data_IF_268853193100
#
_entry.id   IF_268853193100
#
_cell.length_a   1.000
_cell.length_b   1.000
_cell.length_c   1.000
_cell.angle_alpha   90.00
_cell.angle_beta   90.00
_cell.angle_gamma   90.00
#
_symmetry.space_group_name_H-M   'P 1'
#
loop_
_entity.id
_entity.type
_entity.pdbx_description
1 polymer ?
#
# COMPACT_ATOMS: atom_id res chain seq x y z
N UNK A 1 17.01 4.67 3.21
CA UNK A 1 15.67 4.40 2.07
C UNK A 1 15.95 5.76 1.51
N UNK A 2 14.88 5.40 0.50
CA UNK A 2 14.66 6.84 -0.49
C UNK A 2 13.95 7.18 0.32
N UNK A 3 13.53 8.71 -0.29
CA UNK A 3 12.31 9.48 0.37
C UNK A 3 11.29 9.20 -0.91
N UNK A 4 10.18 9.17 -0.49
CA UNK A 4 9.11 8.73 -1.33
C UNK A 4 8.70 9.83 -2.75
N UNK A 5 8.89 10.97 -2.28
CA UNK A 5 8.72 12.13 -3.39
C UNK A 5 9.96 11.90 -4.71
N UNK A 6 10.96 11.55 -4.13
CA UNK A 6 11.99 11.23 -5.03
C UNK A 6 11.76 10.22 -5.94
N UNK A 7 10.90 8.92 -4.86
CA UNK A 7 11.03 7.92 -6.19
C UNK A 7 9.89 8.09 -6.94
N UNK A 8 8.69 9.32 -6.64
CA UNK A 8 7.42 8.84 -7.07
C UNK A 8 7.89 9.95 -8.80
N UNK A 9 9.07 10.89 -8.49
CA UNK A 9 9.07 11.80 -9.40
C UNK A 9 10.40 10.98 -10.42
N UNK A 10 11.11 10.00 -10.02
CA UNK A 10 11.89 8.76 -10.80
C UNK A 10 10.73 8.45 -11.62
N UNK A 11 9.67 7.66 -11.05
CA UNK A 11 8.97 7.25 -11.55
C UNK A 11 8.01 7.98 -12.45
N UNK A 12 7.65 9.06 -12.70
CA UNK A 12 6.93 9.78 -13.28
C UNK A 12 7.79 10.31 -14.42
N UNK A 13 9.07 10.31 -14.46
CA UNK A 13 10.28 11.14 -14.95
C UNK A 13 10.72 9.95 -16.13
N UNK A 14 10.25 8.27 -15.93
CA UNK A 14 10.65 7.36 -15.90
C UNK A 14 9.41 6.79 -17.67
N UNK A 15 8.52 7.42 -17.33
CA UNK A 15 7.41 6.76 -18.70
C UNK A 15 6.23 8.03 -18.43
N UNK A 16 6.16 8.60 -19.99
CA UNK A 16 4.13 9.60 -20.46
C UNK A 16 3.37 8.39 -20.67
N UNK A 17 3.33 7.42 -19.80
CA UNK A 17 1.98 6.89 -19.62
C UNK A 17 1.15 7.63 -18.49
N UNK A 18 -0.67 7.41 -19.00
CA UNK A 18 -1.43 7.70 -18.16
C UNK A 18 -1.69 6.47 -17.08
N UNK A 19 -1.59 7.26 -15.86
CA UNK A 19 -1.33 6.26 -14.74
C UNK A 19 -2.65 6.97 -13.54
N UNK A 20 -3.19 5.79 -12.64
CA UNK A 20 -4.34 6.16 -11.69
C UNK A 20 -4.00 5.56 -10.71
N UNK A 21 -3.96 5.40 -9.29
CA UNK A 21 -4.16 4.88 -8.29
C UNK A 21 -5.92 4.36 -7.72
N UNK A 22 -5.63 2.73 -7.66
CA UNK A 22 -6.66 2.34 -7.16
C UNK A 22 -6.24 1.74 -5.61
N UNK A 23 -7.14 2.23 -4.97
CA UNK A 23 -7.54 1.12 -3.65
C UNK A 23 -7.04 -0.37 -3.70
N UNK A 24 -6.32 -1.38 -3.02
CA UNK A 24 -5.94 -2.99 -3.35
C UNK A 24 -6.85 -3.09 -1.80
N UNK A 25 -7.00 -2.40 -0.44
CA UNK A 25 -7.31 -2.61 0.25
C UNK A 25 -6.37 -3.05 1.54
N UNK A 26 -6.90 -3.81 2.87
CA UNK A 26 -5.81 -4.28 3.52
C UNK A 26 -5.17 -5.52 3.15
N UNK A 27 -3.96 -5.48 2.45
CA UNK A 27 -2.98 -6.59 2.21
C UNK A 27 -1.62 -7.12 2.98
N UNK A 28 -1.91 -8.07 3.19
CA UNK A 28 -0.16 -9.16 3.38
C UNK A 28 0.86 -8.04 2.81
N UNK A 29 1.50 -7.30 3.29
CA UNK A 29 2.97 -7.12 2.31
C UNK A 29 4.24 -7.73 3.05
N UNK A 30 5.67 -8.60 2.14
CA UNK A 30 6.54 -8.62 2.88
C UNK A 30 7.29 -6.87 3.21
N UNK A 31 7.78 -6.67 4.36
CA UNK A 31 8.54 -5.47 4.95
C UNK A 31 9.89 -5.62 3.34
N UNK A 32 10.46 -6.03 2.93
CA UNK A 32 11.42 -5.76 2.50
C UNK A 32 11.30 -4.93 0.91
N UNK A 33 9.83 -5.37 0.48
CA UNK A 33 9.23 -4.36 -0.46
C UNK A 33 9.16 -2.82 -0.55
N UNK A 34 9.30 -2.56 1.18
CA UNK A 34 8.70 -1.30 1.21
C UNK A 34 10.59 -0.49 1.10
N UNK A 35 10.44 0.83 -0.37
CA UNK A 35 11.81 0.73 -0.87
C UNK A 35 12.23 2.46 -0.29
N UNK A 36 10.61 3.16 -0.21
CA UNK A 36 10.62 4.44 0.25
C UNK A 36 9.79 4.91 1.68
N UNK A 37 10.25 6.05 2.09
CA UNK A 37 9.34 6.86 3.16
C UNK A 37 9.36 7.86 3.43
N UNK A 38 8.64 8.70 3.51
CA UNK A 38 7.35 10.23 3.32
C UNK A 38 8.49 11.15 4.13
N UNK A 39 8.99 10.42 5.48
CA UNK A 39 10.03 11.41 6.13
C UNK A 39 11.23 10.37 6.28
N UNK A 40 12.57 11.08 6.72
CA UNK A 40 13.63 10.83 7.07
C UNK A 40 13.91 9.63 7.94
N UNK A 41 14.84 8.94 7.94
CA UNK A 41 15.14 8.10 8.85
C UNK A 41 15.85 8.53 10.13
N UNK A 42 16.35 9.95 10.11
CA UNK A 42 16.73 10.45 11.52
C UNK A 42 15.35 10.86 12.26
N UNK A 43 14.25 11.21 11.33
CA UNK A 43 13.06 12.33 11.64
C UNK A 43 12.61 11.20 12.91
N UNK A 44 12.69 9.40 12.43
CA UNK A 44 11.82 8.52 13.09
C UNK A 44 12.68 7.68 13.88
N UNK A 45 14.05 7.54 14.03
CA UNK A 45 14.52 5.75 14.62
C UNK A 45 14.39 6.84 16.09
N UNK A 46 14.02 8.22 16.55
CA UNK A 46 14.95 7.80 17.89
C UNK A 46 13.33 9.02 18.35
N UNK A 47 12.59 9.54 17.79
CA UNK A 47 11.37 10.27 17.90
C UNK A 47 10.80 9.36 19.06
N UNK A 48 9.43 9.67 19.69
CA UNK A 48 8.56 9.57 21.05
C UNK A 48 8.01 8.49 20.22
N UNK A 49 7.19 8.34 19.12
CA UNK A 49 6.45 7.40 18.44
C UNK A 49 7.42 5.94 17.99
N UNK A 50 8.25 6.26 17.66
CA UNK A 50 9.66 5.30 17.72
C UNK A 50 10.19 4.04 19.02
N UNK A 51 10.06 5.29 19.93
CA UNK A 51 10.23 4.54 21.26
C UNK A 51 8.99 3.61 21.80
N UNK A 52 7.74 4.29 21.91
CA UNK A 52 7.20 3.51 22.20
C UNK A 52 6.01 2.67 21.24
N UNK A 53 5.94 2.69 19.97
CA UNK A 53 6.22 1.55 18.90
C UNK A 53 6.99 0.08 19.19
N UNK A 54 8.57 0.89 19.50
CA UNK A 54 9.31 -0.38 19.89
C UNK A 54 9.18 -1.33 21.07
N UNK A 55 8.75 -0.09 22.20
CA UNK A 55 8.13 -0.83 23.53
C UNK A 55 7.39 -1.72 23.68
N UNK A 56 5.72 -1.83 22.53
CA UNK A 56 4.61 -2.13 22.07
C UNK A 56 5.04 -3.76 21.13
N UNK A 57 5.97 -3.43 20.39
CA UNK A 57 6.68 -4.50 19.48
C UNK A 57 7.37 -5.92 20.55
N UNK A 58 7.99 -5.34 21.68
CA UNK A 58 9.16 -5.92 22.30
C UNK A 58 8.23 -6.59 23.34
N UNK A 59 6.85 -5.69 24.04
CA UNK A 59 6.52 -6.62 25.04
C UNK A 59 5.17 -7.22 24.51
N UNK A 60 4.25 -7.13 22.62
CA UNK A 60 3.33 -7.98 22.64
C UNK A 60 3.75 -8.26 21.23
N UNK A 61 4.79 -8.56 20.73
CA UNK A 61 5.55 -8.77 19.67
C UNK A 61 4.45 -7.73 18.48
N UNK A 62 4.18 -7.98 17.20
CA UNK A 62 3.95 -7.33 16.05
C UNK A 62 2.37 -7.53 15.59
N UNK A 63 1.45 -6.77 16.26
CA UNK A 63 0.27 -7.39 16.12
C UNK A 63 -0.33 -7.32 14.54
N UNK A 64 -0.29 -6.05 13.89
CA UNK A 64 -1.24 -6.18 13.00
C UNK A 64 -2.26 -5.08 12.86
N UNK A 65 -2.13 -4.40 14.01
CA UNK A 65 -3.29 -3.51 14.64
C UNK A 65 -3.35 -1.95 13.47
N UNK A 66 -4.32 -1.76 13.59
CA UNK A 66 -4.63 -0.42 12.67
C UNK A 66 -4.26 -0.20 11.28
N UNK A 67 -4.48 -1.09 10.86
CA UNK A 67 -3.76 -1.11 9.53
C UNK A 67 -3.87 0.21 7.95
N UNK A 68 -5.28 0.80 8.62
CA UNK A 68 -5.56 1.94 7.72
C UNK A 68 -4.55 2.96 7.88
N UNK A 69 -4.01 2.90 9.17
CA UNK A 69 -2.94 4.20 9.43
C UNK A 69 -1.69 3.59 9.08
N UNK A 70 -1.75 2.55 8.10
CA UNK A 70 -0.16 2.06 7.52
C UNK A 70 -0.47 2.13 6.05
N UNK A 71 -0.28 3.77 4.86
CA UNK A 71 -1.07 3.41 3.77
C UNK A 71 0.53 3.40 3.15
N UNK A 72 0.47 2.53 1.88
CA UNK A 72 1.50 2.45 1.03
C UNK A 72 0.90 2.79 -0.32
N UNK A 73 1.83 3.05 -1.08
CA UNK A 73 1.85 3.20 -2.61
C UNK A 73 2.36 1.74 -3.71
N UNK A 74 1.83 0.80 -3.97
CA UNK A 74 2.35 -0.29 -4.80
C UNK A 74 3.23 0.46 -6.38
N UNK A 75 3.83 0.66 -6.79
CA UNK A 75 4.26 0.97 -8.10
C UNK A 75 4.47 -0.58 -8.90
N UNK A 76 4.31 0.00 -10.18
CA UNK A 76 4.26 -1.22 -11.42
C UNK A 76 5.12 -2.60 -10.83
N UNK A 77 6.47 -2.44 -10.78
CA UNK A 77 7.51 -3.31 -10.60
C UNK A 77 7.31 -4.32 -9.30
N UNK A 78 6.14 -3.73 -8.40
CA UNK A 78 6.03 -4.32 -6.85
C UNK A 78 6.26 -3.12 -5.89
N UNK A 79 7.05 -2.48 -5.88
CA UNK A 79 7.67 -1.68 -5.06
C UNK A 79 6.59 -1.02 -3.95
N UNK A 80 6.93 -0.69 -2.86
CA UNK A 80 5.86 -0.36 -2.10
C UNK A 80 6.92 1.29 -1.45
N UNK A 81 6.22 2.16 -1.24
CA UNK A 81 6.60 3.25 -1.09
C UNK A 81 5.39 3.96 0.13
N UNK A 82 6.04 4.32 1.26
CA UNK A 82 4.93 5.25 1.87
C UNK A 82 4.83 6.85 1.20
N UNK A 83 3.47 6.79 1.54
CA UNK A 83 2.88 7.97 0.92
C UNK A 83 1.97 8.59 1.52
N UNK A 84 2.41 8.16 2.91
CA UNK A 84 1.81 9.04 4.22
C UNK A 84 1.68 8.30 5.15
N UNK A 85 1.06 8.56 6.61
CA UNK A 85 1.13 7.68 8.02
C UNK A 85 1.62 6.32 7.82
N UNK A 86 2.42 5.95 8.98
CA UNK A 86 3.08 4.39 8.41
C UNK A 86 4.38 4.24 8.45
N UNK A 87 5.29 5.67 8.64
CA UNK A 87 6.83 5.91 8.52
C UNK A 87 7.40 4.94 9.35
N UNK A 88 6.97 4.77 10.67
CA UNK A 88 7.45 4.26 12.12
C UNK A 88 7.16 2.97 11.75
N UNK A 89 6.06 2.49 11.41
CA UNK A 89 5.60 0.92 10.90
C UNK A 89 6.85 0.51 9.94
N UNK A 90 6.55 1.22 9.17
CA UNK A 90 7.44 0.53 7.63
C UNK A 90 8.91 0.91 7.87
N UNK A 91 9.46 1.46 8.94
CA UNK A 91 10.75 1.74 8.94
C UNK A 91 11.15 0.05 9.98
N UNK A 92 10.38 0.11 10.89
CA UNK A 92 10.62 -0.88 12.34
C UNK A 92 10.14 -2.64 11.62
N UNK A 93 9.38 -2.31 10.95
CA UNK A 93 8.78 -3.92 9.93
C UNK A 93 9.81 -4.47 8.98
N UNK A 94 10.71 -3.61 8.43
CA UNK A 94 11.80 -4.04 7.67
C UNK A 94 13.28 -4.07 8.82
N UNK A 95 13.43 -3.58 9.57
CA UNK A 95 14.34 -4.10 10.77
C UNK A 95 13.88 -5.27 11.29
N UNK A 96 12.85 -5.53 11.05
CA UNK A 96 12.43 -6.75 12.24
C UNK A 96 12.63 -7.84 11.01
N UNK A 97 12.18 -7.73 9.91
CA UNK A 97 12.22 -8.43 8.72
C UNK A 97 14.02 -9.11 8.43
N UNK A 98 14.66 -8.37 8.27
CA UNK A 98 16.11 -8.14 8.84
C UNK A 98 16.43 -9.24 9.77
N UNK A 99 16.32 -8.75 10.68
CA UNK A 99 16.29 -10.22 11.84
C UNK A 99 16.21 -10.99 12.05
N UNK A 100 15.23 -11.31 10.93
CA UNK A 100 14.13 -12.79 10.97
C UNK A 100 12.91 -12.95 12.02
N UNK A 101 12.70 -12.03 12.75
CA UNK A 101 11.72 -11.99 13.87
C UNK A 101 10.56 -11.36 13.00
N UNK A 102 10.15 -11.02 11.40
CA UNK A 102 8.76 -10.82 11.29
C UNK A 102 9.02 -11.34 9.30
N UNK A 103 7.41 -11.83 9.17
CA UNK A 103 7.50 -12.30 7.97
C UNK A 103 7.05 -11.52 6.80
N UNK A 104 5.57 -10.68 7.47
CA UNK A 104 4.69 -10.47 6.11
C UNK A 104 4.17 -9.24 7.15
N UNK A 105 3.40 -7.57 6.97
CA UNK A 105 2.31 -7.33 7.89
C UNK A 105 1.56 -6.89 6.82
N UNK A 106 0.36 -6.43 7.79
CA UNK A 106 -0.86 -6.05 7.12
C UNK A 106 -0.69 -3.99 6.90
N UNK A 107 -0.98 -3.68 5.69
CA UNK A 107 -0.86 -2.56 5.31
C UNK A 107 -2.17 -2.26 4.16
N UNK A 108 -2.70 -0.69 4.01
CA UNK A 108 -3.57 -0.44 3.10
C UNK A 108 -2.76 -0.10 1.98
N UNK A 109 -3.11 -0.41 0.64
CA UNK A 109 -2.38 -0.55 -0.52
C UNK A 109 -3.11 0.22 -1.53
N UNK A 110 -2.45 1.36 -1.85
CA UNK A 110 -2.90 1.88 -3.06
C UNK A 110 -1.77 1.32 -4.59
N UNK A 111 -2.59 0.72 -5.31
CA UNK A 111 -1.75 0.47 -6.70
C UNK A 111 -2.05 1.19 -7.74
N UNK A 112 -0.68 1.44 -8.25
CA UNK A 112 -0.14 2.59 -9.79
C UNK A 112 -0.66 1.38 -10.50
N UNK A 113 -1.67 2.01 -11.43
CA UNK A 113 -1.66 1.72 -12.79
C UNK A 113 -1.95 2.05 -14.03
N UNK A 114 -1.49 1.75 -14.99
CA UNK A 114 -1.03 2.63 -16.36
C UNK A 114 -2.66 1.63 -17.01
N UNK A 115 -3.09 2.83 -17.66
CA UNK A 115 -4.67 2.85 -17.79
C UNK A 115 -4.44 2.77 -19.49
N UNK A 116 -3.23 3.01 -20.38
CA UNK A 116 -3.00 3.14 -21.21
C UNK A 116 -2.62 1.67 -21.55
N UNK A 117 -2.31 0.60 -20.56
CA UNK A 117 -1.99 -0.82 -20.89
C UNK A 117 -3.01 -2.11 -20.82
N UNK A 118 -4.49 -1.20 -19.99
CA UNK A 118 -5.07 -1.88 -19.70
C UNK A 118 -6.02 -2.07 -21.16
N UNK A 119 -6.73 -3.26 -21.01
CA UNK A 119 -7.67 -3.39 -22.21
C UNK A 119 -8.78 -3.20 -22.18
N UNK A 120 -9.64 -2.04 -23.03
CA UNK A 120 -10.44 -1.29 -23.16
C UNK A 120 -11.63 -1.88 -22.04
N UNK A 121 -12.11 -3.40 -22.25
CA UNK A 121 -13.02 -3.96 -21.16
C UNK A 121 -12.53 -3.60 -19.71
N UNK A 122 -11.59 -3.93 -19.58
CA UNK A 122 -10.90 -4.30 -17.70
C UNK A 122 -10.75 -3.25 -17.77
N UNK A 123 -10.64 -2.21 -18.58
CA UNK A 123 -10.59 -0.52 -17.83
C UNK A 123 -12.16 -0.03 -17.23
N UNK A 124 -12.95 -0.39 -18.54
CA UNK A 124 -14.33 -0.05 -18.24
C UNK A 124 -14.97 -0.58 -17.04
N UNK A 125 -15.00 -2.37 -17.22
CA UNK A 125 -14.88 -2.85 -15.88
C UNK A 125 -14.61 -2.06 -14.71
N UNK A 126 -13.09 -2.03 -14.34
CA UNK A 126 -12.72 -1.18 -13.13
C UNK A 126 -13.71 0.10 -13.21
N UNK A 127 -13.68 0.85 -13.61
CA UNK A 127 -14.53 2.13 -13.43
C UNK A 127 -15.83 2.06 -12.93
N UNK A 128 -16.84 1.23 -13.60
CA UNK A 128 -17.98 0.78 -13.43
C UNK A 128 -17.87 0.64 -11.70
N UNK A 129 -17.16 -0.76 -11.48
CA UNK A 129 -16.69 -0.96 -10.30
C UNK A 129 -16.40 0.18 -9.14
N UNK A 130 -15.40 0.79 -9.37
CA UNK A 130 -15.16 1.74 -8.29
C UNK A 130 -16.25 2.97 -7.70
N UNK A 131 -17.15 3.39 -8.79
CA UNK A 131 -18.28 4.08 -9.59
C UNK A 131 -19.95 3.32 -8.99
N UNK A 132 -19.13 2.18 -8.54
CA UNK A 132 -20.93 1.77 -7.42
C UNK A 132 -20.26 1.72 -5.74
N UNK A 133 -18.75 1.17 -5.78
CA UNK A 133 -18.48 1.16 -4.66
C UNK A 133 -17.81 2.41 -3.98
N UNK A 134 -17.90 3.86 -4.20
CA UNK A 134 -18.19 4.97 -4.00
C UNK A 134 -18.98 5.53 -3.55
N UNK A 135 -20.73 4.73 -4.92
CA UNK A 135 -22.25 5.11 -4.22
C UNK A 135 -22.29 4.45 -2.95
N UNK A 136 -22.52 5.28 -1.75
CA UNK A 136 -23.08 5.10 -0.75
C UNK A 136 -24.44 4.46 -0.83
N UNK A 137 -24.41 3.95 -2.17
CA UNK A 137 -26.32 3.78 -2.18
C UNK A 137 -26.23 2.05 -2.29
N UNK A 138 -25.02 1.20 -2.20
CA UNK A 138 -25.25 -0.30 -1.55
C UNK A 138 -25.80 -1.14 -0.56
N UNK A 139 -26.91 -0.57 -0.39
CA UNK A 139 -27.24 -1.31 0.92
C UNK A 139 -27.27 -2.80 1.23
N UNK A 140 -26.91 -3.51 0.02
CA UNK A 140 -26.55 -5.07 -0.36
C UNK A 140 -25.15 -5.04 0.44
N UNK A 141 -24.92 -6.13 1.54
CA UNK A 141 -23.24 -6.12 2.19
C UNK A 141 -22.71 -7.10 1.52
N UNK A 142 -23.70 -8.49 1.19
CA UNK A 142 -23.46 -8.88 0.19
C UNK A 142 -22.72 -8.71 -1.15
N UNK A 143 -23.90 -8.39 -1.69
CA UNK A 143 -23.22 -8.05 -3.26
C UNK A 143 -22.07 -7.11 -2.71
N UNK A 144 -22.01 -5.59 -2.32
CA UNK A 144 -21.34 -5.16 -1.81
C UNK A 144 -19.28 -6.03 -1.46
N UNK A 145 -19.71 -6.89 -0.95
CA UNK A 145 -18.39 -7.85 -0.84
C UNK A 145 -18.05 -8.54 -2.09
N UNK A 146 -18.81 -9.11 -2.99
CA UNK A 146 -18.57 -9.86 -3.83
C UNK A 146 -18.10 -8.92 -5.05
N UNK A 147 -18.81 -6.91 -5.10
CA UNK A 147 -18.39 -5.93 -6.26
C UNK A 147 -16.56 -5.98 -5.62
N UNK A 148 -16.43 -5.73 -4.08
CA UNK A 148 -15.23 -5.37 -3.48
C UNK A 148 -14.02 -6.60 -3.97
N UNK A 149 -14.66 -8.04 -3.71
CA UNK A 149 -13.55 -9.54 -4.35
C UNK A 149 -13.50 -9.10 -5.81
N UNK A 150 -14.56 -8.99 -6.49
CA UNK A 150 -13.81 -9.04 -8.05
C UNK A 150 -13.30 -7.74 -8.46
N UNK A 151 -12.98 -6.36 -7.50
CA UNK A 151 -12.26 -5.62 -8.23
C UNK A 151 -10.65 -5.41 -7.89
N UNK A 152 -10.79 -6.59 -6.64
CA UNK A 152 -9.19 -7.24 -5.80
C UNK A 152 -8.96 -8.00 -6.92
N UNK A 153 -9.76 -9.01 -7.35
CA UNK A 153 -8.87 -10.01 -8.11
C UNK A 153 -8.45 -9.32 -9.62
N UNK A 154 -9.43 -8.26 -10.09
CA UNK A 154 -8.48 -7.37 -11.68
C UNK A 154 -7.55 -6.96 -11.11
N UNK A 155 -7.49 -6.41 -9.92
CA UNK A 155 -6.00 -5.02 -9.64
C UNK A 155 -5.06 -6.26 -9.19
N UNK A 156 -5.39 -7.74 -9.00
CA UNK A 156 -4.28 -8.62 -8.47
C UNK A 156 -3.51 -8.97 -9.39
N UNK A 157 -4.47 -9.73 -10.22
CA UNK A 157 -4.34 -10.04 -11.85
C UNK A 157 -3.59 -9.28 -12.48
N UNK A 158 -3.32 -7.83 -12.90
CA UNK A 158 -3.10 -6.55 -13.60
C UNK A 158 -1.45 -6.96 -13.66
N UNK A 159 -1.21 -7.67 -14.15
CA UNK A 159 0.51 -8.06 -14.90
C UNK A 159 1.02 -6.92 -15.52
N UNK A 160 2.19 -6.15 -14.67
CA UNK A 160 2.65 -5.05 -15.35
C UNK A 160 3.41 -5.41 -16.35
#
# INVERSE_FOLDING_TARGET
MKKTDDVIAEFKAATNEKCTTYDLGIIQIDPERIIALSLEEEDINDDRKMRILKEKVEEYGWTNEGPFGFALLQFPNGDLAVTGGGNHRAYLSKELKKQGKLEFVKANVFKVVYTDRLPKDTLKRLNQLESIIDSESVEDEELLNDLIKQRHDILSNISQ
#
